data_IF_020660129373
#
_entry.id   IF_020660129373
#
_cell.length_a   1.000
_cell.length_b   1.000
_cell.length_c   1.000
_cell.angle_alpha   90.00
_cell.angle_beta   90.00
_cell.angle_gamma   90.00
#
_symmetry.space_group_name_H-M   'P 1'
#
loop_
_entity.id
_entity.type
_entity.pdbx_description
1 polymer ?
#
# COMPACT_ATOMS: atom_id res chain seq x y z
N UNK A 1 2.77 -0.46 25.43
CA UNK A 1 1.35 -0.65 26.01
C UNK A 1 0.63 0.25 25.80
N UNK A 2 0.35 1.32 24.84
CA UNK A 2 -0.24 2.07 24.25
C UNK A 2 -0.47 1.60 23.15
N UNK A 3 0.25 1.53 22.17
CA UNK A 3 -0.04 0.32 20.94
C UNK A 3 -1.11 -0.48 20.29
N UNK A 4 -1.21 -1.30 21.77
CA UNK A 4 -1.52 -3.07 21.53
C UNK A 4 -2.89 -2.43 21.74
N UNK A 5 -3.29 -1.32 22.41
CA UNK A 5 -4.64 -0.98 22.74
C UNK A 5 -5.07 -0.44 21.08
N UNK A 6 -4.48 0.44 20.57
CA UNK A 6 -4.80 1.04 19.37
C UNK A 6 -5.33 0.24 18.03
N UNK A 7 -4.19 -1.10 18.00
CA UNK A 7 -4.28 -1.65 17.21
C UNK A 7 -5.67 -2.76 17.60
N UNK A 8 -6.09 -3.18 18.76
CA UNK A 8 -7.34 -3.61 19.01
C UNK A 8 -8.50 -2.93 18.60
N UNK A 9 -8.46 -1.40 18.72
CA UNK A 9 -9.37 -0.80 18.57
C UNK A 9 -9.74 -0.38 17.18
N UNK A 10 -8.36 -0.53 16.33
CA UNK A 10 -8.38 -0.47 14.90
C UNK A 10 -8.75 -2.05 14.11
N UNK A 11 -8.47 -3.16 14.57
CA UNK A 11 -8.91 -4.25 14.46
C UNK A 11 -10.04 -4.28 14.69
N UNK A 12 -11.13 -3.61 15.46
CA UNK A 12 -12.82 -3.56 16.10
C UNK A 12 -13.08 -3.15 14.74
N UNK A 13 -12.62 -1.59 14.71
CA UNK A 13 -13.54 -0.76 13.24
C UNK A 13 -13.08 -1.29 12.49
N UNK A 14 -12.21 -2.00 11.79
CA UNK A 14 -12.52 -2.58 10.50
C UNK A 14 -13.03 -3.96 10.22
N UNK A 15 -13.19 -4.68 11.30
CA UNK A 15 -14.18 -5.72 11.45
C UNK A 15 -15.23 -4.98 11.10
N UNK A 16 -16.22 -4.00 11.94
CA UNK A 16 -17.30 -3.83 11.91
C UNK A 16 -18.14 -3.13 10.55
N UNK A 17 -16.72 -2.41 9.62
CA UNK A 17 -16.84 -1.99 8.92
C UNK A 17 -16.71 -3.19 7.37
N UNK A 18 -16.10 -4.30 7.79
CA UNK A 18 -16.34 -5.44 7.05
C UNK A 18 -17.42 -5.89 6.86
N UNK A 19 -18.06 -6.16 8.64
CA UNK A 19 -19.31 -7.16 8.39
C UNK A 19 -20.41 -6.06 8.04
N UNK A 20 -20.37 -5.11 8.18
CA UNK A 20 -21.72 -3.87 7.25
C UNK A 20 -21.46 -4.11 5.74
N UNK A 21 -20.22 -4.47 5.23
CA UNK A 21 -19.96 -4.33 3.36
C UNK A 21 -20.59 -5.32 3.16
N UNK A 22 -20.34 -6.70 4.17
CA UNK A 22 -20.87 -7.90 3.87
C UNK A 22 -22.59 -7.72 4.06
N UNK A 23 -23.28 -7.43 4.99
CA UNK A 23 -24.60 -7.27 5.35
C UNK A 23 -24.90 -6.85 3.78
N UNK A 24 -24.11 -5.44 3.14
CA UNK A 24 -24.70 -4.64 2.65
C UNK A 24 -24.41 -5.72 0.84
N UNK A 25 -23.69 -6.56 0.57
CA UNK A 25 -23.19 -6.99 -0.39
C UNK A 25 -24.49 -8.16 -0.64
N UNK A 26 -24.45 -8.79 0.52
CA UNK A 26 -26.14 -9.69 0.16
C UNK A 26 -27.44 -9.30 -0.52
N UNK A 27 -28.02 -7.73 -0.15
CA UNK A 27 -28.62 -7.00 -0.90
C UNK A 27 -28.67 -6.45 -1.88
N UNK A 28 -27.51 -6.83 -2.31
CA UNK A 28 -27.39 -6.68 -4.04
C UNK A 28 -28.17 -6.96 -4.72
N UNK A 29 -28.55 -6.04 -6.12
CA UNK A 29 -29.43 -6.82 -7.00
C UNK A 29 -28.58 -7.73 -7.85
N UNK A 30 -29.90 -9.17 -7.74
CA UNK A 30 -29.19 -10.21 -8.93
C UNK A 30 -28.48 -10.04 -10.10
N UNK A 31 -29.00 -8.81 -10.75
CA UNK A 31 -28.10 -8.41 -11.94
C UNK A 31 -26.50 -8.46 -11.64
N UNK A 32 -25.95 -7.38 -10.77
CA UNK A 32 -24.74 -6.87 -10.02
C UNK A 32 -24.48 -8.19 -9.62
N UNK A 33 -24.68 -8.87 -9.01
CA UNK A 33 -24.14 -10.11 -8.09
C UNK A 33 -23.92 -11.18 -9.36
N UNK A 34 -24.69 -11.19 -10.25
CA UNK A 34 -24.41 -12.17 -11.93
C UNK A 34 -22.96 -11.55 -12.39
N UNK A 35 -22.97 -10.27 -12.60
CA UNK A 35 -21.83 -9.60 -13.20
C UNK A 35 -20.40 -9.88 -12.13
N UNK A 36 -20.68 -9.79 -10.93
CA UNK A 36 -19.61 -9.66 -10.09
C UNK A 36 -19.27 -11.37 -10.13
N UNK A 37 -20.39 -12.46 -10.22
CA UNK A 37 -20.24 -13.87 -10.10
C UNK A 37 -19.34 -13.85 -12.13
N UNK A 38 -19.37 -13.51 -12.74
CA UNK A 38 -18.96 -13.47 -13.86
C UNK A 38 -17.49 -13.17 -14.32
N UNK A 39 -17.41 -12.04 -13.41
CA UNK A 39 -15.98 -10.88 -13.44
C UNK A 39 -15.15 -12.09 -12.05
N UNK A 40 -15.14 -12.51 -11.62
CA UNK A 40 -14.77 -13.15 -10.27
C UNK A 40 -14.22 -14.82 -11.33
N UNK A 41 -15.28 -15.11 -11.85
CA UNK A 41 -14.58 -16.63 -12.78
C UNK A 41 -14.06 -16.39 -13.76
N UNK A 42 -13.95 -14.82 -14.20
CA UNK A 42 -12.75 -14.48 -15.38
C UNK A 42 -11.22 -14.13 -14.72
N UNK A 43 -11.48 -13.76 -13.77
CA UNK A 43 -10.03 -13.09 -12.70
C UNK A 43 -9.88 -14.54 -12.08
N UNK A 44 -10.40 -15.53 -11.43
CA UNK A 44 -9.72 -17.28 -11.73
C UNK A 44 -9.26 -17.58 -12.44
N UNK A 45 -9.65 -17.46 -14.09
CA UNK A 45 -9.11 -18.11 -14.98
C UNK A 45 -7.98 -17.58 -15.20
N UNK A 46 -7.75 -16.07 -15.01
CA UNK A 46 -6.46 -15.18 -15.12
C UNK A 46 -5.46 -15.65 -14.23
N UNK A 47 -6.21 -15.91 -12.91
CA UNK A 47 -4.93 -15.68 -11.96
C UNK A 47 -4.56 -17.51 -12.16
N UNK A 48 -5.49 -18.62 -12.54
CA UNK A 48 -4.75 -19.85 -12.99
C UNK A 48 -4.04 -19.67 -13.89
N UNK A 49 -4.39 -18.52 -15.10
CA UNK A 49 -2.93 -18.91 -16.30
C UNK A 49 -1.88 -18.22 -15.55
N UNK A 50 -1.81 -17.21 -14.77
CA UNK A 50 -0.49 -16.79 -14.22
C UNK A 50 0.07 -17.56 -13.58
N UNK A 51 -0.74 -18.24 -12.51
CA UNK A 51 -0.09 -19.01 -11.90
C UNK A 51 0.54 -20.29 -12.46
N UNK A 52 0.12 -21.06 -13.60
CA UNK A 52 0.59 -21.72 -14.90
C UNK A 52 1.94 -21.31 -15.53
N UNK A 53 1.53 -19.88 -15.87
CA UNK A 53 2.60 -19.33 -16.47
C UNK A 53 3.61 -19.31 -15.74
N UNK A 54 3.91 -18.90 -14.49
CA UNK A 54 4.61 -18.75 -13.56
C UNK A 54 5.63 -20.09 -12.76
N UNK A 55 4.55 -21.03 -13.21
CA UNK A 55 5.01 -22.45 -12.64
C UNK A 55 5.81 -22.95 -14.15
N UNK A 56 6.18 -22.54 -15.52
CA UNK A 56 6.33 -22.65 -16.40
C UNK A 56 7.39 -21.95 -16.57
N UNK A 57 7.38 -20.79 -15.59
CA UNK A 57 9.10 -20.06 -15.80
C UNK A 57 9.83 -20.78 -14.81
N UNK A 58 9.37 -21.09 -13.86
CA UNK A 58 10.14 -21.58 -12.67
C UNK A 58 10.89 -22.87 -13.54
N UNK A 59 9.95 -23.92 -14.25
CA UNK A 59 10.85 -24.86 -15.56
C UNK A 59 11.75 -24.53 -15.94
N UNK A 60 11.47 -23.22 -16.89
CA UNK A 60 12.34 -22.71 -17.66
C UNK A 60 13.73 -21.66 -17.59
N UNK A 61 13.19 -21.09 -15.69
CA UNK A 61 14.55 -21.02 -14.61
C UNK A 61 15.41 -22.25 -15.10
N UNK A 62 14.81 -23.17 -14.48
CA UNK A 62 15.88 -24.80 -14.14
C UNK A 62 16.56 -24.99 -15.90
N UNK A 63 15.56 -24.83 -16.88
CA UNK A 63 16.33 -24.77 -18.17
C UNK A 63 17.44 -23.65 -18.47
N UNK A 64 16.60 -22.67 -18.27
CA UNK A 64 18.08 -21.38 -18.43
C UNK A 64 19.62 -22.33 -17.38
N UNK A 65 19.23 -22.19 -16.47
CA UNK A 65 20.20 -22.51 -15.36
C UNK A 65 21.07 -24.06 -15.84
N UNK A 66 20.30 -25.13 -16.70
CA UNK A 66 21.00 -26.10 -17.45
C UNK A 66 21.73 -25.99 -18.75
N UNK A 67 21.29 -24.98 -19.13
CA UNK A 67 21.72 -23.91 -20.22
C UNK A 67 23.26 -23.80 -20.47
N UNK A 68 22.95 -23.11 -18.96
CA UNK A 68 23.96 -22.28 -18.64
C UNK A 68 25.49 -23.42 -18.05
N UNK A 69 25.04 -24.67 -17.65
CA UNK A 69 25.90 -25.84 -17.42
C UNK A 69 26.35 -26.73 -18.51
N UNK A 70 25.91 -26.22 -20.01
CA UNK A 70 25.38 -27.34 -20.83
C UNK A 70 26.23 -27.75 -21.86
N UNK A 71 27.54 -26.26 -21.89
CA UNK A 71 28.45 -26.22 -23.39
C UNK A 71 28.95 -25.07 -23.88
N UNK A 72 30.04 -25.16 -24.33
CA UNK A 72 30.67 -23.85 -24.77
C UNK A 72 31.31 -22.92 -24.06
N UNK A 73 32.56 -22.77 -24.15
CA UNK A 73 33.35 -21.36 -23.94
C UNK A 73 33.26 -20.69 -22.58
N UNK A 74 33.11 -21.19 -21.03
CA UNK A 74 33.13 -20.24 -20.07
C UNK A 74 33.26 -19.22 -19.91
N UNK A 75 34.14 -18.23 -20.75
CA UNK A 75 33.76 -16.63 -21.02
C UNK A 75 32.71 -16.00 -21.09
N UNK A 76 32.16 -16.82 -22.33
CA UNK A 76 31.23 -16.38 -23.07
C UNK A 76 29.70 -16.29 -21.63
N UNK A 77 29.49 -17.34 -21.13
CA UNK A 77 28.69 -17.59 -20.00
C UNK A 77 28.40 -16.36 -19.19
N UNK A 78 30.13 -16.37 -18.31
CA UNK A 78 30.70 -15.42 -17.83
C UNK A 78 29.84 -13.54 -18.05
N UNK A 79 30.18 -13.60 -19.36
CA UNK A 79 29.31 -12.20 -19.43
C UNK A 79 28.09 -12.52 -19.63
N UNK A 80 27.51 -13.69 -19.97
CA UNK A 80 26.06 -14.29 -19.88
C UNK A 80 25.07 -13.22 -18.40
N UNK A 81 25.84 -14.03 -17.48
CA UNK A 81 25.78 -14.30 -16.04
C UNK A 81 25.41 -13.03 -15.11
N UNK A 82 26.57 -11.69 -15.87
CA UNK A 82 26.19 -10.36 -15.60
C UNK A 82 25.47 -9.74 -15.98
N UNK A 83 24.82 -10.12 -17.09
CA UNK A 83 23.80 -9.60 -17.83
C UNK A 83 22.56 -9.46 -16.58
N UNK A 84 21.91 -9.86 -16.23
CA UNK A 84 21.22 -10.01 -15.12
C UNK A 84 21.03 -9.65 -13.73
N UNK A 85 22.68 -9.50 -13.32
CA UNK A 85 22.74 -8.86 -12.05
C UNK A 85 22.76 -6.95 -12.91
N UNK A 86 23.45 -6.72 -13.70
CA UNK A 86 23.33 -5.62 -14.56
C UNK A 86 21.82 -4.83 -14.48
N UNK A 87 20.85 -5.65 -15.07
CA UNK A 87 19.32 -4.80 -15.22
C UNK A 87 19.19 -4.96 -13.62
N UNK A 88 19.54 -5.98 -12.79
CA UNK A 88 18.65 -6.03 -11.75
C UNK A 88 19.20 -4.42 -10.41
N UNK A 89 20.91 -4.41 -11.00
CA UNK A 89 21.04 -2.86 -10.40
C UNK A 89 20.46 -1.83 -11.14
N UNK A 90 20.57 -1.97 -12.24
CA UNK A 90 19.96 -0.48 -13.24
C UNK A 90 18.20 -0.04 -12.55
N UNK A 91 17.68 -1.58 -13.08
CA UNK A 91 16.28 -1.73 -12.14
C UNK A 91 15.98 -1.06 -10.75
N UNK A 92 16.98 -1.11 -9.76
CA UNK A 92 16.81 -1.04 -8.61
C UNK A 92 17.00 0.49 -8.28
N UNK A 93 18.07 1.06 -9.48
CA UNK A 93 18.73 2.72 -9.52
C UNK A 93 16.94 3.30 -9.98
N UNK A 94 16.11 2.92 -11.03
CA UNK A 94 15.17 3.56 -11.32
C UNK A 94 14.34 4.20 -10.60
N UNK A 95 13.71 2.52 -9.38
CA UNK A 95 12.76 2.34 -8.93
C UNK A 95 13.50 3.72 -7.32
N UNK A 96 14.23 3.72 -7.51
CA UNK A 96 15.10 4.80 -6.54
C UNK A 96 15.04 6.02 -6.92
N UNK A 97 15.13 6.54 -8.01
CA UNK A 97 14.81 7.75 -8.88
C UNK A 97 13.47 8.47 -8.83
N UNK A 98 12.58 7.44 -8.93
CA UNK A 98 11.15 7.69 -8.78
C UNK A 98 11.10 8.08 -7.74
N UNK A 99 11.37 7.29 -6.78
CA UNK A 99 10.94 7.43 -5.05
C UNK A 99 11.60 9.00 -4.38
N UNK A 100 12.85 9.64 -5.19
CA UNK A 100 13.15 11.08 -4.68
C UNK A 100 12.65 12.26 -4.91
N UNK A 101 11.27 12.19 -5.91
CA UNK A 101 10.41 13.72 -5.92
C UNK A 101 9.31 13.20 -5.11
N UNK A 102 8.78 12.35 -4.75
CA UNK A 102 7.40 12.10 -3.58
C UNK A 102 7.49 12.68 -1.82
N UNK A 103 8.63 13.78 -1.70
CA UNK A 103 8.88 13.93 -0.46
C UNK A 103 9.04 15.46 -0.28
N UNK A 104 8.15 16.46 -0.95
CA UNK A 104 8.01 17.41 -0.88
C UNK A 104 6.37 17.97 -1.39
N UNK A 105 5.36 17.56 -0.61
CA UNK A 105 4.25 18.43 -0.78
C UNK A 105 3.02 18.26 0.14
N UNK A 106 3.17 16.59 0.83
CA UNK A 106 1.86 16.41 2.04
C UNK A 106 2.03 16.45 2.78
N UNK A 107 3.36 17.00 3.82
CA UNK A 107 3.41 17.20 4.98
C UNK A 107 2.56 18.90 5.60
N UNK A 108 2.89 19.59 4.66
CA UNK A 108 2.33 21.00 4.81
C UNK A 108 0.80 21.37 4.82
N UNK A 109 0.09 20.79 3.87
CA UNK A 109 -1.75 20.98 3.99
C UNK A 109 -2.44 20.65 5.13
N UNK A 110 -1.85 19.52 6.11
CA UNK A 110 -2.68 19.10 7.04
C UNK A 110 -2.81 20.33 8.60
N UNK A 111 -1.32 20.78 8.40
CA UNK A 111 -0.93 21.30 9.84
C UNK A 111 -1.39 22.96 9.50
N UNK A 112 -1.38 23.79 8.59
CA UNK A 112 -1.96 24.67 7.99
C UNK A 112 -3.62 25.38 7.89
N UNK A 113 -4.25 23.97 8.03
CA UNK A 113 -5.81 23.94 8.34
C UNK A 113 -6.14 23.99 9.85
N UNK A 114 -5.02 23.30 10.59
CA UNK A 114 -5.21 23.56 11.92
C UNK A 114 -4.66 24.44 12.62
N UNK A 115 -3.49 25.21 12.06
CA UNK A 115 -3.01 26.65 12.73
C UNK A 115 -4.36 27.74 11.87
N UNK A 116 -5.38 27.78 10.96
CA UNK A 116 -5.52 28.97 10.41
C UNK A 116 -7.18 28.66 11.14
N UNK A 117 -7.70 27.66 11.97
CA UNK A 117 -8.79 27.42 12.27
C UNK A 117 -9.55 28.67 13.25
N UNK A 118 -10.16 29.84 12.48
CA UNK A 118 -10.95 31.10 13.37
C UNK A 118 -11.44 30.50 14.82
N UNK A 119 -11.10 29.99 15.80
CA UNK A 119 -11.46 29.98 16.97
C UNK A 119 -13.01 31.04 17.53
N UNK A 120 -13.98 30.24 17.51
CA UNK A 120 -15.37 30.84 17.58
C UNK A 120 -15.20 32.22 18.81
N UNK A 121 -15.64 33.07 18.97
CA UNK A 121 -15.83 33.96 19.51
C UNK A 121 -15.80 33.49 20.71
N UNK A 122 -17.06 32.86 20.59
CA UNK A 122 -17.50 32.28 21.99
C UNK A 122 -16.05 31.33 23.12
N UNK A 123 -15.08 31.43 22.70
CA UNK A 123 -13.93 30.44 23.11
C UNK A 123 -13.10 31.48 24.40
N UNK A 124 -13.30 32.70 23.96
CA UNK A 124 -12.87 34.21 24.72
C UNK A 124 -13.55 34.35 26.02
N UNK A 125 -14.87 33.88 25.83
CA UNK A 125 -16.59 33.86 26.92
C UNK A 125 -15.99 32.64 28.02
N UNK A 126 -14.85 31.82 28.00
CA UNK A 126 -15.17 30.79 28.84
C UNK A 126 -14.36 31.50 30.34
N UNK A 127 -15.11 30.98 31.32
CA UNK A 127 -14.79 31.08 32.88
C UNK A 127 -13.40 31.06 33.47
N UNK A 128 -12.83 30.10 32.68
CA UNK A 128 -11.66 29.79 32.72
C UNK A 128 -10.03 31.14 32.37
N UNK A 129 -11.02 31.88 31.35
CA UNK A 129 -9.75 32.85 30.72
C UNK A 129 -10.29 33.85 31.37
N UNK A 130 -11.24 34.28 31.89
CA UNK A 130 -12.17 35.52 33.31
C UNK A 130 -11.15 35.39 34.42
N UNK A 131 -11.07 34.02 35.09
CA UNK A 131 -10.32 33.27 36.05
C UNK A 131 -8.54 33.87 35.90
N UNK A 132 -7.99 33.61 34.67
CA UNK A 132 -6.60 33.88 34.41
C UNK A 132 -6.36 35.77 34.43
N UNK A 133 -7.38 36.35 33.84
CA UNK A 133 -7.38 37.90 33.79
C UNK A 133 -7.14 38.19 35.32
N UNK A 134 -7.87 37.71 36.15
CA UNK A 134 -8.20 38.11 37.19
C UNK A 134 -7.00 37.46 38.39
N UNK A 135 -6.34 36.96 37.61
CA UNK A 135 -4.71 36.33 38.91
C UNK A 135 -3.56 36.75 38.04
N UNK A 136 -3.24 37.72 37.87
CA UNK A 136 -1.98 38.71 37.51
C UNK A 136 -0.98 38.00 38.35
N UNK A 137 -0.55 37.20 38.15
CA UNK A 137 0.84 36.26 38.77
C UNK A 137 1.79 38.09 38.21
N UNK A 138 1.93 39.00 39.56
CA UNK A 138 3.06 39.54 39.83
C UNK A 138 4.63 38.85 39.39
#
# INVERSE_FOLDING_TARGET
MYQSGQDALEARIAYRIAARLNEHAETVDTDISERLRFAREKALEKAQAARKAEAAHVVSGGTVAAAVLGGGNGWWVKLGSALPLVALAAGLMVIQHLHTQAQISVAAEIDAELLADDLPPAAYSDEGFVEFLKTPRD
#
